data_IF_672164064121
#
_entry.id   IF_672164064121
#
_cell.length_a   1.000
_cell.length_b   1.000
_cell.length_c   1.000
_cell.angle_alpha   90.00
_cell.angle_beta   90.00
_cell.angle_gamma   90.00
#
_symmetry.space_group_name_H-M   'P 1'
#
loop_
_entity.id
_entity.type
_entity.pdbx_description
1 polymer ?
#
# COMPACT_ATOMS: atom_id res chain seq x y z
N UNK A 1 -9.23 -7.95 17.46
CA UNK A 1 -8.56 -8.27 18.82
C UNK A 1 -8.10 -6.97 19.82
N UNK A 2 -8.86 -7.29 20.92
CA UNK A 2 -8.14 -6.58 21.59
C UNK A 2 -6.93 -6.30 22.42
N UNK A 3 -6.36 -5.22 22.34
CA UNK A 3 -4.89 -4.91 22.98
C UNK A 3 -4.40 -5.49 23.89
N UNK A 4 -5.51 -5.99 25.20
CA UNK A 4 -5.72 -7.01 26.38
C UNK A 4 -5.08 -8.32 26.00
N UNK A 5 -5.86 -9.00 25.22
CA UNK A 5 -5.47 -10.23 24.07
C UNK A 5 -4.27 -10.47 23.63
N UNK A 6 -3.18 -9.59 23.41
CA UNK A 6 -2.22 -9.71 22.87
C UNK A 6 -0.71 -10.47 24.19
N UNK A 7 -0.17 -11.12 23.55
CA UNK A 7 1.38 -11.50 24.26
C UNK A 7 2.24 -10.29 24.70
N UNK A 8 2.79 -10.35 25.05
CA UNK A 8 3.97 -9.22 25.16
C UNK A 8 4.82 -9.31 23.81
N UNK A 9 4.80 -10.04 23.64
CA UNK A 9 5.87 -10.21 22.22
C UNK A 9 4.87 -9.74 21.29
N UNK A 10 3.42 -10.02 20.87
CA UNK A 10 2.99 -9.24 19.88
C UNK A 10 2.84 -7.56 20.33
N UNK A 11 2.49 -7.04 21.55
CA UNK A 11 2.67 -5.65 21.71
C UNK A 11 4.17 -5.30 21.72
N UNK A 12 4.93 -5.50 21.78
CA UNK A 12 6.23 -5.30 21.37
C UNK A 12 6.81 -4.91 20.12
N UNK A 13 6.06 -5.81 19.67
CA UNK A 13 6.07 -6.02 17.92
C UNK A 13 5.44 -4.91 17.07
N UNK A 14 4.35 -4.55 18.21
CA UNK A 14 3.17 -3.42 17.50
C UNK A 14 3.98 -2.12 17.58
N UNK A 15 4.41 -2.04 19.01
CA UNK A 15 4.69 -0.68 19.80
C UNK A 15 6.27 -0.52 18.78
N UNK A 16 6.91 -1.31 18.08
CA UNK A 16 8.20 -1.08 17.36
C UNK A 16 7.34 -0.40 16.05
N UNK A 17 6.21 -0.89 15.62
CA UNK A 17 6.35 -0.69 14.19
C UNK A 17 5.22 0.58 14.33
N UNK A 18 4.18 1.00 15.49
CA UNK A 18 4.14 1.98 15.98
C UNK A 18 4.78 3.58 15.33
N UNK A 19 5.73 3.08 16.03
CA UNK A 19 7.11 3.62 16.20
C UNK A 19 8.04 4.46 15.58
N UNK A 20 8.24 3.12 15.06
CA UNK A 20 9.61 2.89 14.12
C UNK A 20 9.45 2.50 12.80
N UNK A 21 8.04 2.37 12.35
CA UNK A 21 8.00 1.78 10.71
C UNK A 21 6.84 2.80 10.41
N UNK A 22 5.60 3.01 10.73
CA UNK A 22 4.07 3.36 10.41
C UNK A 22 3.90 4.72 10.87
N UNK A 23 4.06 4.72 12.01
CA UNK A 23 3.60 5.81 12.88
C UNK A 23 2.10 6.18 13.08
N UNK A 24 1.38 5.18 13.65
CA UNK A 24 -0.03 4.78 13.25
C UNK A 24 -0.32 4.09 15.02
N UNK A 25 -1.27 4.51 15.45
CA UNK A 25 -1.42 3.71 16.84
C UNK A 25 -2.46 2.81 16.21
N UNK A 26 -2.75 1.58 17.65
CA UNK A 26 -2.85 0.03 17.37
C UNK A 26 -4.82 0.70 17.62
N UNK A 27 -5.18 1.64 17.94
CA UNK A 27 -6.48 1.90 18.63
C UNK A 27 -6.62 3.12 17.30
N UNK A 28 -6.03 3.14 16.48
CA UNK A 28 -6.39 4.28 15.32
C UNK A 28 -6.94 3.95 13.97
N UNK A 29 -8.12 4.74 13.73
CA UNK A 29 -8.66 4.30 12.38
C UNK A 29 -10.54 4.23 12.91
N UNK A 30 -11.49 4.28 11.85
CA UNK A 30 -12.70 4.56 12.17
C UNK A 30 -13.30 3.82 11.53
N UNK A 31 -12.88 2.91 10.77
CA UNK A 31 -13.78 1.82 9.90
C UNK A 31 -13.77 0.10 10.77
N UNK A 32 -14.40 -0.42 11.25
CA UNK A 32 -13.81 -1.61 11.83
C UNK A 32 -13.53 -2.69 10.45
N UNK A 33 -12.73 -3.33 11.22
CA UNK A 33 -12.28 -4.19 9.89
C UNK A 33 -12.92 -5.49 9.68
N UNK A 34 -14.05 -5.60 10.39
CA UNK A 34 -15.30 -6.23 9.19
C UNK A 34 -15.67 -6.21 8.36
N UNK A 35 -15.66 -4.62 8.36
CA UNK A 35 -15.88 -3.66 6.90
C UNK A 35 -15.18 -3.77 5.81
N UNK A 36 -14.04 -4.09 6.24
CA UNK A 36 -13.16 -4.19 5.23
C UNK A 36 -13.10 -4.81 3.41
N UNK A 37 -14.15 -6.09 3.52
CA UNK A 37 -14.40 -6.35 2.54
C UNK A 37 -15.45 -5.22 1.44
N UNK A 38 -16.34 -4.96 2.62
CA UNK A 38 -17.59 -4.03 1.65
C UNK A 38 -17.04 -2.64 1.06
N UNK A 39 -15.57 -2.20 2.08
CA UNK A 39 -15.14 -0.81 1.81
C UNK A 39 -14.51 -0.90 0.34
N UNK A 40 -13.43 -1.99 0.07
CA UNK A 40 -13.04 -2.09 -0.88
C UNK A 40 -14.04 -2.45 -1.68
N UNK A 41 -15.11 -3.35 -2.00
CA UNK A 41 -15.95 -3.66 -3.07
C UNK A 41 -16.70 -2.18 -3.06
N UNK A 42 -17.24 -0.93 -2.48
CA UNK A 42 -17.45 0.18 -2.69
C UNK A 42 -16.33 0.88 -3.62
N UNK A 43 -15.21 1.08 -3.40
CA UNK A 43 -13.99 1.67 -3.64
C UNK A 43 -13.21 1.43 -4.92
N UNK A 44 -13.29 -0.21 -5.07
CA UNK A 44 -13.18 -0.80 -6.17
C UNK A 44 -14.27 -1.16 -7.31
N UNK A 45 -15.22 -0.59 -6.89
CA UNK A 45 -16.19 -0.55 -7.92
C UNK A 45 -16.28 -0.03 -9.25
N UNK A 46 -16.30 -1.39 -10.13
CA UNK A 46 -16.29 -0.64 -11.86
C UNK A 46 -14.11 -0.70 -12.57
N UNK A 47 -13.64 -0.90 -11.52
CA UNK A 47 -12.05 -1.41 -11.65
C UNK A 47 -11.61 -2.40 -11.87
N UNK A 48 -11.03 -2.23 -13.34
CA UNK A 48 -11.20 -3.97 -13.82
C UNK A 48 -9.82 -4.54 -14.00
N UNK A 49 -8.89 -3.42 -13.18
CA UNK A 49 -7.58 -3.96 -12.65
C UNK A 49 -6.66 -2.83 -11.82
N UNK A 50 -5.98 -4.10 -10.72
CA UNK A 50 -5.60 -2.99 -9.75
C UNK A 50 -4.10 -3.46 -9.51
N UNK A 51 -3.20 -2.74 -9.39
CA UNK A 51 -2.21 -2.93 -9.39
C UNK A 51 -1.35 -2.96 -8.18
N UNK A 52 -0.39 -4.17 -7.66
CA UNK A 52 -0.02 -3.67 -5.93
C UNK A 52 1.46 -4.09 -6.56
N UNK A 53 2.58 -3.66 -5.12
CA UNK A 53 3.59 -4.07 -4.83
C UNK A 53 3.97 -4.94 -3.84
N UNK A 54 4.29 -6.29 -4.60
CA UNK A 54 4.61 -7.71 -3.24
C UNK A 54 3.39 -8.30 -3.69
N UNK A 55 3.67 -9.75 -3.66
CA UNK A 55 3.55 -11.01 -4.15
C UNK A 55 2.23 -11.12 -2.63
N UNK A 56 2.76 -11.24 -1.33
CA UNK A 56 1.77 -11.60 -0.44
C UNK A 56 0.38 -10.91 -0.10
N UNK A 57 0.48 -9.18 -0.53
CA UNK A 57 -0.22 -8.24 -1.02
C UNK A 57 -1.63 -8.30 -1.79
N UNK A 58 -0.55 -8.82 -3.26
CA UNK A 58 -1.60 -9.25 -4.29
C UNK A 58 -2.52 -10.30 -3.76
N UNK A 59 -1.67 -11.12 -3.32
CA UNK A 59 -3.00 -12.17 -2.75
C UNK A 59 -3.31 -12.14 -1.90
N UNK A 60 -3.36 -11.24 -1.21
CA UNK A 60 -4.26 -10.71 0.50
C UNK A 60 -5.39 -9.99 -0.36
N UNK A 61 -5.30 -9.53 -1.37
CA UNK A 61 -6.03 -8.81 -2.12
C UNK A 61 -7.43 -9.04 -2.96
N UNK A 62 -6.39 -10.51 -3.66
CA UNK A 62 -7.61 -11.64 -4.24
C UNK A 62 -8.17 -12.23 -3.81
N UNK A 63 -7.98 -12.47 -2.71
CA UNK A 63 -9.38 -13.23 -1.42
C UNK A 63 -10.63 -11.88 -1.41
N UNK A 64 -10.28 -10.75 -1.05
CA UNK A 64 -11.36 -9.93 -1.11
C UNK A 64 -11.96 -9.72 -2.33
N UNK A 65 -11.09 -9.34 -3.15
CA UNK A 65 -12.08 -8.95 -4.54
C UNK A 65 -11.55 -10.58 -5.84
N UNK A 66 -12.50 -11.43 -5.63
CA UNK A 66 -12.23 -12.52 -6.84
C UNK A 66 -11.89 -11.76 -8.38
N UNK A 67 -13.02 -10.96 -8.70
CA UNK A 67 -13.47 -10.49 -9.92
C UNK A 67 -12.40 -9.36 -10.51
N UNK A 68 -11.57 -9.00 -9.70
CA UNK A 68 -10.89 -7.51 -9.69
C UNK A 68 -9.07 -8.21 -10.44
N UNK A 69 -8.77 -8.13 -11.63
CA UNK A 69 -7.84 -8.12 -12.25
C UNK A 69 -6.41 -7.52 -11.35
N UNK A 70 -6.28 -8.45 -10.16
CA UNK A 70 -4.67 -7.71 -9.19
C UNK A 70 -3.50 -8.29 -9.91
N UNK A 71 -2.70 -7.44 -9.79
CA UNK A 71 -1.00 -7.61 -10.86
C UNK A 71 0.31 -6.86 -9.81
N UNK A 72 0.89 -7.69 -9.74
CA UNK A 72 1.96 -7.45 -9.08
C UNK A 72 2.95 -6.42 -10.21
N UNK A 73 3.41 -5.41 -9.50
CA UNK A 73 4.65 -4.36 -10.36
C UNK A 73 5.73 -4.91 -10.27
N UNK A 74 5.74 -5.79 -9.28
CA UNK A 74 7.22 -6.56 -9.63
C UNK A 74 7.88 -7.45 -10.49
N UNK A 75 6.31 -7.78 -11.13
CA UNK A 75 6.61 -8.57 -12.04
C UNK A 75 6.72 -7.65 -13.72
N UNK A 76 6.45 -6.40 -13.60
CA UNK A 76 7.03 -5.48 -14.49
C UNK A 76 8.45 -4.84 -14.13
N UNK A 77 9.23 -5.22 -13.16
CA UNK A 77 11.03 -4.55 -13.13
C UNK A 77 10.49 -3.38 -12.10
N UNK A 78 9.29 -3.31 -11.63
CA UNK A 78 9.11 -2.47 -10.50
C UNK A 78 10.33 -2.08 -9.68
N UNK A 79 10.96 -1.33 -9.26
CA UNK A 79 12.08 -1.52 -8.15
C UNK A 79 11.54 -1.28 -6.87
N UNK A 80 12.63 -1.29 -5.74
CA UNK A 80 12.27 -0.98 -4.57
C UNK A 80 11.58 -0.08 -4.44
N UNK A 81 10.44 0.06 -2.85
CA UNK A 81 9.80 1.57 -3.39
C UNK A 81 11.29 2.39 -2.72
N UNK A 82 12.03 2.44 -1.94
CA UNK A 82 13.14 3.41 -1.77
C UNK A 82 14.09 4.03 -3.01
N UNK A 83 14.07 3.21 -3.78
CA UNK A 83 14.70 3.28 -5.79
C UNK A 83 13.53 4.20 -5.86
N UNK A 84 12.18 4.07 -5.63
CA UNK A 84 11.14 4.86 -6.67
C UNK A 84 11.23 6.50 -6.35
N UNK A 85 11.36 7.14 -7.20
CA UNK A 85 11.37 8.74 -7.00
C UNK A 85 10.02 8.86 -6.63
N UNK A 86 10.10 9.47 -5.49
CA UNK A 86 8.35 10.03 -4.68
C UNK A 86 8.04 11.10 -5.30
N UNK A 87 6.82 11.63 -5.42
CA UNK A 87 6.41 13.38 -5.06
C UNK A 87 6.72 13.75 -4.10
N UNK A 88 7.28 15.09 -3.71
CA UNK A 88 7.78 15.75 -2.88
C UNK A 88 6.66 16.00 -2.14
N UNK A 89 5.63 16.84 -2.55
CA UNK A 89 4.32 17.61 -2.38
C UNK A 89 3.16 16.85 -2.16
N UNK A 90 3.25 15.55 -1.50
CA UNK A 90 2.70 14.72 -0.58
C UNK A 90 2.54 14.40 0.89
N UNK A 91 1.94 15.10 1.58
CA UNK A 91 1.87 14.79 3.01
C UNK A 91 0.56 14.34 3.81
N UNK A 92 1.51 13.18 4.92
CA UNK A 92 0.15 12.34 5.50
C UNK A 92 0.33 12.55 6.82
N UNK A 93 -1.25 13.24 7.20
CA UNK A 93 -1.00 13.58 8.50
C UNK A 93 -1.20 12.83 9.71
N UNK A 94 -1.52 11.30 9.56
CA UNK A 94 -1.82 9.68 10.25
C UNK A 94 -0.56 9.35 10.92
N UNK A 95 0.71 9.72 10.76
CA UNK A 95 1.84 9.19 11.17
C UNK A 95 2.49 9.84 11.98
N UNK A 96 1.45 10.17 12.63
CA UNK A 96 1.86 11.10 14.61
C UNK A 96 2.87 10.61 15.32
N UNK A 97 3.26 9.38 15.24
CA UNK A 97 3.77 8.52 16.30
C UNK A 97 5.03 7.93 15.94
N UNK A 98 5.75 8.42 14.28
CA UNK A 98 6.13 8.18 13.74
C UNK A 98 8.07 8.89 14.47
N UNK A 99 8.80 8.11 14.89
CA UNK A 99 10.23 8.70 14.73
C UNK A 99 10.91 9.05 13.48
N UNK A 100 10.74 8.25 12.58
CA UNK A 100 11.13 8.70 11.18
C UNK A 100 10.92 9.83 10.45
N UNK A 101 11.79 10.23 10.11
CA UNK A 101 10.98 11.48 8.80
C UNK A 101 10.52 10.98 7.91
N UNK A 102 10.28 10.00 7.25
CA UNK A 102 9.84 9.38 6.69
C UNK A 102 8.97 8.11 6.74
N UNK A 103 7.55 8.00 7.44
CA UNK A 103 7.00 6.92 7.46
C UNK A 103 6.53 6.21 6.53
N UNK A 104 6.45 5.00 6.40
CA UNK A 104 5.86 3.29 5.95
C UNK A 104 4.27 3.80 5.45
N UNK A 105 4.23 5.08 4.80
CA UNK A 105 2.68 5.91 4.32
C UNK A 105 2.41 4.80 2.89
N UNK A 106 1.36 4.18 3.72
CA UNK A 106 0.54 3.49 2.17
C UNK A 106 0.05 4.75 0.70
N UNK A 107 -0.35 5.33 1.31
CA UNK A 107 -0.97 6.57 0.13
C UNK A 107 0.12 7.08 -0.58
N UNK A 108 1.59 7.40 0.33
CA UNK A 108 2.49 7.87 -0.31
C UNK A 108 2.70 6.49 -1.45
N UNK A 109 3.71 5.44 -1.17
CA UNK A 109 3.53 4.43 -1.98
C UNK A 109 3.22 3.91 -2.76
N UNK A 110 1.51 4.09 -2.55
CA UNK A 110 0.69 3.95 -3.53
C UNK A 110 1.27 5.30 -4.89
N UNK A 111 1.28 6.06 -4.60
CA UNK A 111 1.77 7.62 -5.35
C UNK A 111 2.80 7.11 -6.66
N UNK A 112 3.71 6.31 -5.34
CA UNK A 112 5.23 6.40 -5.80
C UNK A 112 5.10 5.32 -6.56
N UNK A 113 4.41 4.30 -6.81
CA UNK A 113 4.16 3.05 -7.34
C UNK A 113 3.33 3.78 -8.77
N UNK A 114 2.56 4.56 -8.67
CA UNK A 114 1.20 5.15 -9.48
C UNK A 114 2.25 5.68 -11.16
N UNK A 115 3.21 6.69 -10.62
CA UNK A 115 4.42 7.29 -10.98
C UNK A 115 4.82 6.92 -11.62
N UNK A 116 5.69 6.07 -11.24
CA UNK A 116 6.72 4.57 -11.43
C UNK A 116 5.79 4.36 -12.86
N UNK A 117 4.50 3.60 -12.64
CA UNK A 117 4.04 2.63 -13.51
C UNK A 117 3.29 3.35 -14.54
N UNK A 118 2.78 4.94 -14.56
CA UNK A 118 2.76 5.66 -15.41
C UNK A 118 3.65 6.20 -16.54
N UNK A 119 5.57 6.25 -16.29
CA UNK A 119 6.53 6.12 -16.91
C UNK A 119 6.76 4.93 -17.53
N UNK A 120 6.86 3.95 -17.25
CA UNK A 120 6.64 2.78 -17.43
C UNK A 120 5.95 2.15 -18.48
N UNK A 121 5.20 2.52 -18.63
CA UNK A 121 3.92 2.22 -19.97
C UNK A 121 3.46 3.41 -21.21
N UNK A 122 4.02 5.22 -20.61
CA UNK A 122 4.42 5.41 -21.48
C UNK A 122 5.53 5.18 -22.32
N UNK A 123 7.30 4.57 -21.60
CA UNK A 123 8.08 4.25 -22.07
C UNK A 123 7.48 3.05 -23.01
N UNK A 124 6.36 2.04 -23.10
CA UNK A 124 6.31 1.48 -23.97
C UNK A 124 6.04 1.37 -24.88
N UNK A 125 4.46 2.48 -24.82
CA UNK A 125 4.04 2.94 -26.19
C UNK A 125 4.88 3.51 -27.03
N UNK A 126 5.79 4.23 -26.01
CA UNK A 126 6.82 5.01 -27.61
C UNK A 126 7.69 4.22 -28.27
N UNK A 127 8.17 2.80 -28.11
CA UNK A 127 8.57 1.92 -28.39
C UNK A 127 8.04 1.30 -29.80
N UNK A 128 7.05 1.19 -29.83
CA UNK A 128 5.90 0.62 -30.76
C UNK A 128 5.25 1.36 -31.54
N UNK A 129 6.12 2.55 -31.62
CA UNK A 129 5.81 3.14 -33.04
C UNK A 129 6.76 3.44 -34.08
N UNK A 130 8.24 2.83 -33.59
CA UNK A 130 9.26 2.53 -34.50
C UNK A 130 9.32 1.44 -35.12
N UNK A 131 8.22 0.51 -35.84
CA UNK A 131 8.46 -0.18 -36.93
C UNK A 131 7.90 -0.22 -38.22
#
# INVERSE_FOLDING_TARGET
MPWEELTEEEKCMIHWLEKSYHGIEWNSGDIPYHRLQQVLQIFTRGVKKIFVKGEQKALWLKNYLPNTLISNVEDLGCPPLENIKSNKNYFCLHHQLSIRRKPACAVHNALSIRAWLLNYLSGKFSQDEVD
#
